data_IF_614455069295
#
_entry.id   IF_614455069295
#
_cell.length_a   1.000
_cell.length_b   1.000
_cell.length_c   1.000
_cell.angle_alpha   90.00
_cell.angle_beta   90.00
_cell.angle_gamma   90.00
#
_symmetry.space_group_name_H-M   'P 1'
#
loop_
_entity.id
_entity.type
_entity.pdbx_description
1 polymer ?
#
# COMPACT_ATOMS: atom_id res chain seq x y z
N UNK A 1 -16.26 -9.33 -9.22
CA UNK A 1 -16.82 -8.78 -8.00
C UNK A 1 -16.93 -10.06 -6.86
N UNK A 2 -17.60 -11.41 -7.54
CA UNK A 2 -17.12 -12.41 -6.92
C UNK A 2 -15.88 -12.90 -6.45
N UNK A 3 -15.05 -13.22 -7.22
CA UNK A 3 -13.48 -13.24 -7.02
C UNK A 3 -13.16 -12.44 -5.88
N UNK A 4 -13.53 -10.92 -6.21
CA UNK A 4 -12.91 -10.10 -5.17
C UNK A 4 -13.50 -10.49 -3.36
N UNK A 5 -15.12 -10.40 -3.35
CA UNK A 5 -15.33 -11.00 -2.11
C UNK A 5 -14.98 -12.02 -1.91
N UNK A 6 -14.45 -13.25 -2.89
CA UNK A 6 -14.23 -14.41 -2.32
C UNK A 6 -12.44 -14.38 -1.82
N UNK A 7 -11.81 -13.49 -2.32
CA UNK A 7 -10.48 -13.57 -2.05
C UNK A 7 -10.28 -12.60 -0.45
N UNK A 8 -11.28 -11.68 -0.34
CA UNK A 8 -11.36 -10.76 1.25
C UNK A 8 -12.17 -11.56 1.86
N UNK A 9 -13.02 -12.64 1.83
CA UNK A 9 -13.94 -13.69 2.40
C UNK A 9 -12.54 -14.53 2.86
N UNK A 10 -11.99 -15.00 2.17
CA UNK A 10 -10.89 -15.47 2.70
C UNK A 10 -9.58 -15.31 3.62
N UNK A 11 -9.36 -14.00 3.34
CA UNK A 11 -8.43 -13.26 3.89
C UNK A 11 -9.25 -12.86 5.58
N UNK A 12 -9.93 -12.33 5.53
CA UNK A 12 -11.06 -12.13 6.38
C UNK A 12 -11.10 -13.46 7.68
N UNK A 13 -11.50 -14.60 6.71
CA UNK A 13 -11.41 -15.76 7.90
C UNK A 13 -9.97 -16.34 8.24
N UNK A 14 -9.07 -15.88 7.67
CA UNK A 14 -7.24 -16.03 8.06
C UNK A 14 -7.13 -15.19 9.07
N UNK A 15 -7.98 -14.13 9.11
CA UNK A 15 -7.67 -12.70 10.12
C UNK A 15 -9.36 -12.90 11.13
N UNK A 16 -9.70 -13.56 11.91
CA UNK A 16 -10.86 -13.14 12.82
C UNK A 16 -10.43 -12.18 13.43
N UNK A 17 -11.62 -11.45 14.34
CA UNK A 17 -11.38 -10.16 15.56
C UNK A 17 -10.42 -10.54 16.84
N UNK A 18 -10.72 -11.58 16.88
CA UNK A 18 -10.20 -12.43 18.13
C UNK A 18 -8.57 -12.40 18.16
N UNK A 19 -7.86 -12.36 17.23
CA UNK A 19 -6.77 -12.95 17.07
C UNK A 19 -5.99 -11.63 17.51
N UNK A 20 -5.09 -12.96 18.63
CA UNK A 20 -3.99 -12.04 19.45
C UNK A 20 -2.78 -11.97 18.14
N UNK A 21 -2.97 -10.73 17.60
CA UNK A 21 -1.92 -10.80 16.45
C UNK A 21 -0.17 -10.32 16.96
N UNK A 22 0.11 -9.98 18.49
CA UNK A 22 1.05 -10.03 18.73
C UNK A 22 1.83 -11.08 19.21
N UNK A 23 0.60 -12.02 19.56
CA UNK A 23 1.59 -13.41 19.76
C UNK A 23 2.01 -14.16 18.59
N UNK A 24 1.81 -13.78 17.20
CA UNK A 24 1.78 -14.33 15.89
C UNK A 24 2.97 -14.02 15.50
N UNK A 25 3.60 -12.22 15.83
CA UNK A 25 4.87 -11.83 15.06
C UNK A 25 5.75 -12.49 16.04
N UNK A 26 6.88 -12.61 14.86
CA UNK A 26 8.26 -13.16 14.85
C UNK A 26 9.06 -12.40 16.38
N UNK A 27 9.53 -13.62 16.87
CA UNK A 27 10.26 -12.81 18.34
C UNK A 27 11.70 -12.65 17.85
N UNK A 28 12.46 -11.78 18.59
CA UNK A 28 13.90 -11.57 18.49
C UNK A 28 14.54 -12.51 18.70
N UNK A 29 15.31 -12.78 17.74
CA UNK A 29 16.18 -14.13 18.05
C UNK A 29 17.86 -13.29 17.46
N UNK A 30 18.57 -13.58 18.00
CA UNK A 30 20.04 -13.20 17.79
C UNK A 30 20.82 -13.35 16.84
N UNK A 31 20.34 -15.05 16.08
CA UNK A 31 20.99 -15.42 15.19
C UNK A 31 20.33 -15.06 13.64
N UNK A 32 19.19 -13.98 13.97
CA UNK A 32 18.25 -13.75 12.48
C UNK A 32 18.29 -12.32 12.23
N UNK A 33 19.21 -11.66 11.01
CA UNK A 33 18.95 -10.60 10.82
C UNK A 33 17.82 -9.89 10.11
N UNK A 34 17.10 -9.37 10.87
CA UNK A 34 15.78 -9.44 10.51
C UNK A 34 15.55 -7.79 10.10
N UNK A 35 14.52 -7.17 9.09
CA UNK A 35 14.63 -5.80 8.36
C UNK A 35 13.11 -5.62 8.29
N UNK A 36 12.19 -4.56 9.11
CA UNK A 36 10.76 -4.00 8.49
C UNK A 36 11.30 -2.87 7.94
N UNK A 37 10.38 -3.35 6.88
CA UNK A 37 10.00 -2.49 5.72
C UNK A 37 8.90 -1.53 6.37
N UNK A 38 9.27 -0.36 6.12
CA UNK A 38 8.24 0.51 6.30
C UNK A 38 7.58 1.51 5.16
N UNK A 39 7.95 1.09 3.33
CA UNK A 39 8.59 1.97 2.36
C UNK A 39 6.80 1.88 1.93
N UNK A 40 7.05 2.30 0.49
CA UNK A 40 5.61 1.82 -0.37
C UNK A 40 5.31 0.02 -0.77
N UNK A 41 4.07 -0.33 -0.71
CA UNK A 41 3.97 -1.59 -0.85
C UNK A 41 2.94 -1.59 -2.25
N UNK A 42 3.72 -1.41 -3.24
CA UNK A 42 3.09 -1.52 -4.24
C UNK A 42 3.87 -3.13 -5.46
N UNK A 43 2.74 -3.35 -6.38
CA UNK A 43 3.96 -4.21 -6.69
C UNK A 43 4.95 -3.34 -7.98
N UNK A 44 4.67 -2.32 -7.99
CA UNK A 44 5.82 -1.33 -8.83
C UNK A 44 6.99 -1.18 -8.16
N UNK A 45 7.40 -1.33 -6.84
CA UNK A 45 8.21 -0.84 -6.16
C UNK A 45 9.22 -1.63 -5.33
N UNK A 46 8.21 -2.79 -5.04
CA UNK A 46 8.01 -3.95 -4.04
C UNK A 46 9.57 -4.86 -4.57
N UNK A 47 9.90 -5.15 -5.89
CA UNK A 47 11.06 -5.50 -6.48
C UNK A 47 12.09 -5.25 -6.13
N UNK A 48 12.29 -3.69 -6.04
CA UNK A 48 13.50 -3.29 -6.06
C UNK A 48 14.13 -2.85 -4.32
N UNK A 49 12.52 -2.78 -3.61
CA UNK A 49 12.92 -2.06 -2.37
C UNK A 49 12.75 -3.61 -1.14
N UNK A 50 12.32 -4.75 -1.39
CA UNK A 50 12.29 -5.32 -0.91
C UNK A 50 12.87 -6.98 -1.01
N UNK A 51 12.28 -7.21 -2.78
CA UNK A 51 13.16 -8.55 -3.12
C UNK A 51 14.60 -8.21 -3.32
N UNK A 52 14.86 -6.81 -3.97
CA UNK A 52 16.19 -6.92 -3.86
C UNK A 52 17.21 -6.37 -2.74
N UNK A 53 16.12 -6.00 -1.90
CA UNK A 53 17.22 -5.97 -0.30
C UNK A 53 17.11 -7.28 0.27
N UNK A 54 16.50 -8.20 -0.26
CA UNK A 54 16.73 -9.62 0.45
C UNK A 54 17.52 -10.48 0.46
N UNK A 55 18.59 -10.31 -0.16
CA UNK A 55 20.15 -10.87 -0.19
C UNK A 55 20.79 -10.35 0.92
N UNK A 56 20.60 -9.26 1.36
CA UNK A 56 21.66 -9.22 2.64
C UNK A 56 20.47 -9.11 4.29
N UNK A 57 19.82 -9.44 4.44
CA UNK A 57 19.18 -9.69 5.56
C UNK A 57 18.49 -11.48 5.64
N UNK A 58 18.44 -12.20 6.37
CA UNK A 58 17.56 -13.36 6.61
C UNK A 58 16.53 -12.92 6.92
N UNK A 59 15.72 -12.35 6.66
CA UNK A 59 13.92 -12.29 7.05
C UNK A 59 13.68 -10.29 6.83
N UNK A 60 12.66 -10.03 5.70
CA UNK A 60 12.11 -8.93 5.90
C UNK A 60 10.87 -9.15 6.24
N UNK A 61 10.49 -8.40 7.54
CA UNK A 61 9.04 -8.05 7.73
C UNK A 61 8.13 -6.75 6.95
N UNK A 62 6.79 -7.22 6.25
CA UNK A 62 5.97 -6.38 5.37
C UNK A 62 4.89 -6.31 5.93
N UNK A 63 3.99 -5.14 5.68
CA UNK A 63 2.67 -5.34 5.96
C UNK A 63 2.18 -5.44 4.79
N UNK A 64 0.96 -6.63 5.00
CA UNK A 64 0.46 -7.16 4.11
C UNK A 64 -1.10 -5.82 3.96
N UNK A 65 -0.75 -5.77 2.15
CA UNK A 65 -1.54 -4.82 1.79
C UNK A 65 -3.00 -5.34 1.55
N UNK A 66 -3.63 -5.90 1.90
CA UNK A 66 -4.85 -6.81 1.67
C UNK A 66 -5.64 -6.15 3.41
N UNK A 67 -6.82 -5.66 3.35
CA UNK A 67 -7.51 -5.03 4.06
C UNK A 67 -8.27 -6.12 4.91
N UNK A 68 -8.22 -5.86 6.23
CA UNK A 68 -8.99 -6.94 6.45
C UNK A 68 -10.48 -6.85 6.95
N UNK A 69 -10.99 -7.48 5.88
CA UNK A 69 -12.83 -7.17 5.70
C UNK A 69 -13.69 -7.44 6.93
N UNK A 70 -13.12 -7.66 8.40
CA UNK A 70 -13.94 -7.57 9.36
C UNK A 70 -13.68 -6.12 10.07
N UNK A 71 -12.71 -5.72 9.93
CA UNK A 71 -13.02 -4.05 10.60
C UNK A 71 -13.20 -3.41 9.71
N UNK A 72 -13.84 -3.47 8.36
CA UNK A 72 -14.61 -2.30 7.33
C UNK A 72 -16.30 -2.26 7.82
N UNK A 73 -16.36 -1.56 8.02
CA UNK A 73 -17.87 -1.32 8.03
C UNK A 73 -19.18 -1.58 6.91
N UNK A 74 -19.82 -2.75 7.04
CA UNK A 74 -20.56 -3.39 6.20
C UNK A 74 -20.60 -2.75 4.50
N UNK A 75 -21.26 -1.91 4.49
CA UNK A 75 -20.99 -1.21 3.12
C UNK A 75 -19.96 -0.67 2.76
N UNK A 76 -18.86 -0.68 3.19
CA UNK A 76 -17.13 -0.77 3.11
C UNK A 76 -16.59 -1.59 2.65
N UNK A 77 -17.12 -2.80 2.77
CA UNK A 77 -16.03 -3.72 2.99
C UNK A 77 -16.56 -4.52 1.83
N UNK A 78 -14.81 -4.99 0.94
CA UNK A 78 -15.28 -5.83 -0.01
C UNK A 78 -15.61 -6.88 -0.13
N UNK A 79 -16.19 -7.42 1.04
CA UNK A 79 -16.83 -9.06 0.58
C UNK A 79 -18.65 -7.95 0.35
N UNK A 80 -18.78 -7.10 1.03
CA UNK A 80 -20.29 -6.71 0.42
C UNK A 80 -19.96 -5.60 -0.72
N UNK A 81 -18.64 -4.87 -0.93
CA UNK A 81 -18.75 -3.62 -1.82
C UNK A 81 -17.76 -4.30 -2.99
N UNK A 82 -17.64 -5.34 -3.61
CA UNK A 82 -16.81 -5.93 -4.23
C UNK A 82 -16.02 -5.45 -5.44
N UNK A 83 -17.10 -4.52 -5.52
CA UNK A 83 -17.08 -3.41 -7.11
C UNK A 83 -15.81 -2.34 -6.66
N UNK A 84 -15.94 -2.05 -5.48
CA UNK A 84 -15.14 -0.73 -5.49
C UNK A 84 -13.25 -0.68 -5.20
N UNK A 85 -13.33 -2.28 -5.23
CA UNK A 85 -12.05 -3.04 -4.71
C UNK A 85 -11.00 -3.41 -5.95
N UNK A 86 -11.83 -3.94 -7.15
CA UNK A 86 -11.08 -4.41 -8.45
C UNK A 86 -9.70 -4.17 -8.76
N UNK A 87 -9.65 -2.36 -8.59
CA UNK A 87 -8.10 -2.46 -9.03
C UNK A 87 -7.14 -2.61 -7.80
N UNK A 88 -7.53 -2.86 -6.83
CA UNK A 88 -6.45 -2.16 -5.45
C UNK A 88 -6.30 -3.96 -5.37
N UNK A 89 -7.36 -5.10 -5.64
CA UNK A 89 -7.12 -6.56 -5.67
C UNK A 89 -6.60 -7.32 -6.67
N UNK A 90 -6.30 -6.34 -8.18
CA UNK A 90 -5.56 -6.90 -9.06
C UNK A 90 -3.79 -6.36 -8.68
N UNK A 91 -3.68 -4.80 -8.14
CA UNK A 91 -2.85 -5.00 -7.53
C UNK A 91 -2.30 -5.72 -6.32
N UNK A 92 -2.57 -5.92 -5.43
CA UNK A 92 -2.84 -6.83 -4.16
C UNK A 92 -2.41 -8.30 -4.76
N UNK A 93 -3.26 -9.20 -5.62
CA UNK A 93 -2.76 -9.93 -5.91
C UNK A 93 -1.76 -10.46 -7.08
N UNK A 94 -1.09 -8.72 -7.98
CA UNK A 94 -0.19 -9.29 -8.80
C UNK A 94 1.23 -9.35 -7.77
N UNK A 95 1.26 -8.41 -6.75
CA UNK A 95 2.41 -7.99 -5.55
C UNK A 95 2.33 -9.49 -4.97
N UNK A 96 1.16 -10.12 -3.99
CA UNK A 96 1.20 -11.26 -3.85
C UNK A 96 2.22 -13.01 -4.45
N UNK A 97 1.68 -12.56 -6.00
CA UNK A 97 2.20 -13.41 -7.09
C UNK A 97 4.22 -13.46 -6.97
N UNK A 98 4.22 -11.46 -6.96
CA UNK A 98 5.75 -11.60 -6.83
C UNK A 98 6.46 -12.10 -5.58
N UNK A 99 5.71 -11.98 -4.74
CA UNK A 99 6.45 -12.29 -2.74
C UNK A 99 6.37 -14.06 -2.76
N UNK A 100 5.24 -14.60 -3.36
CA UNK A 100 5.26 -16.20 -2.99
C UNK A 100 6.50 -16.74 -3.02
N UNK A 101 7.27 -16.59 -3.96
CA UNK A 101 8.98 -17.61 -4.27
C UNK A 101 9.49 -17.02 -2.63
N UNK A 102 9.32 -15.65 -1.98
CA UNK A 102 10.28 -15.38 -0.96
C UNK A 102 9.15 -15.74 0.45
N UNK A 103 8.06 -15.70 0.67
CA UNK A 103 7.18 -16.37 1.55
C UNK A 103 7.63 -17.72 1.60
N UNK A 104 7.28 -18.62 0.69
CA UNK A 104 7.29 -19.93 0.75
C UNK A 104 9.05 -20.25 1.45
N UNK A 105 9.94 -19.92 1.12
CA UNK A 105 11.76 -19.68 1.77
C UNK A 105 11.80 -19.10 2.94
N UNK A 106 10.68 -18.53 3.47
CA UNK A 106 11.06 -17.52 4.95
C UNK A 106 11.05 -16.44 5.17
N UNK A 107 12.22 -15.70 3.68
CA UNK A 107 13.18 -14.84 3.43
C UNK A 107 11.38 -13.69 3.68
N UNK A 108 10.92 -13.33 3.37
CA UNK A 108 9.92 -12.60 3.40
C UNK A 108 8.27 -13.15 4.53
N UNK A 109 8.08 -11.98 5.35
CA UNK A 109 7.35 -12.29 6.06
C UNK A 109 6.37 -11.37 6.17
N UNK A 110 4.99 -11.97 5.29
CA UNK A 110 3.67 -10.63 5.05
C UNK A 110 2.83 -11.02 6.93
N UNK A 111 2.49 -9.79 7.70
CA UNK A 111 2.55 -9.81 8.81
C UNK A 111 0.59 -8.46 8.51
N UNK A 112 -0.26 -9.08 8.72
CA UNK A 112 -1.59 -8.02 8.33
C UNK A 112 -0.79 -6.79 10.15
N UNK A 113 -1.57 -5.41 9.23
CA UNK A 113 -1.53 -4.35 9.88
C UNK A 113 -1.80 -4.81 11.70
N UNK A 114 -0.82 -4.13 12.69
CA UNK A 114 -1.45 -4.47 13.96
C UNK A 114 -2.44 -3.76 14.54
N UNK A 115 -2.59 -2.76 13.82
CA UNK A 115 -3.56 -1.69 14.34
C UNK A 115 -5.05 -1.70 14.03
N UNK A 116 -4.66 -3.06 12.82
CA UNK A 116 -6.51 -3.46 12.59
C UNK A 116 -6.87 -4.19 13.73
N UNK A 117 -5.86 -4.86 14.13
CA UNK A 117 -6.78 -5.32 15.72
C UNK A 117 -7.26 -5.01 17.04
N UNK A 118 -6.36 -3.63 17.14
CA UNK A 118 -6.31 -2.90 18.50
C UNK A 118 -6.45 -1.29 18.21
N UNK A 119 -7.84 -0.84 18.03
CA UNK A 119 -8.26 0.79 17.74
C UNK A 119 -7.61 1.41 19.04
N UNK A 120 -7.60 1.30 20.35
CA UNK A 120 -6.43 1.96 21.37
C UNK A 120 -5.09 2.08 20.94
N UNK A 121 -4.79 1.12 20.87
CA UNK A 121 -3.08 1.37 20.04
C UNK A 121 -3.33 1.90 18.32
N UNK A 122 -3.95 1.82 17.88
CA UNK A 122 -4.29 2.45 16.74
C UNK A 122 -4.35 4.44 16.66
N UNK A 123 -5.25 4.54 18.02
CA UNK A 123 -5.40 5.94 18.40
C UNK A 123 -4.55 6.50 19.53
N UNK A 124 -3.75 5.80 19.91
CA UNK A 124 -2.56 6.17 20.33
C UNK A 124 -1.19 6.36 19.23
N UNK A 125 -0.92 5.65 18.35
CA UNK A 125 -0.46 5.88 17.61
C UNK A 125 -0.25 7.08 16.77
N UNK A 126 -1.90 7.42 16.25
CA UNK A 126 -2.23 8.29 15.73
C UNK A 126 -1.64 9.86 16.26
N UNK A 127 -2.24 9.99 17.57
CA UNK A 127 -1.90 10.90 18.32
C UNK A 127 -0.23 11.59 18.21
N UNK A 128 0.30 10.36 18.67
CA UNK A 128 1.70 10.68 18.54
C UNK A 128 2.87 11.01 17.20
N UNK A 129 1.80 10.02 16.17
CA UNK A 129 2.32 10.89 14.87
C UNK A 129 1.95 12.02 14.72
N UNK A 130 0.78 12.49 14.96
CA UNK A 130 -0.21 13.72 14.51
C UNK A 130 0.71 14.97 15.54
N UNK A 131 0.88 14.95 16.64
CA UNK A 131 1.76 15.64 17.09
C UNK A 131 3.43 16.30 16.41
N UNK A 132 4.32 14.93 16.18
CA UNK A 132 5.36 14.78 15.63
C UNK A 132 5.22 15.63 14.24
N UNK A 133 4.34 15.13 13.64
CA UNK A 133 3.90 15.60 12.30
C UNK A 133 3.79 17.13 12.11
N UNK A 134 3.13 18.12 13.44
CA UNK A 134 1.99 18.87 13.11
C UNK A 134 2.86 20.30 12.01
N UNK A 135 3.83 20.45 12.41
CA UNK A 135 4.82 21.32 11.84
C UNK A 135 5.46 20.74 10.54
N UNK A 136 5.15 19.76 9.75
CA UNK A 136 5.74 19.02 8.72
C UNK A 136 5.13 19.25 7.69
N UNK A 137 5.85 19.47 6.42
CA UNK A 137 5.19 20.02 4.92
C UNK A 137 5.88 18.63 4.06
N UNK A 138 5.41 18.09 3.20
CA UNK A 138 5.78 17.14 2.32
C UNK A 138 6.31 18.57 0.94
N UNK A 139 7.98 17.67 1.13
CA UNK A 139 8.55 18.68 0.09
C UNK A 139 8.14 17.59 -1.67
N UNK A 140 7.80 18.28 -2.49
CA UNK A 140 7.33 17.99 -4.00
C UNK A 140 8.97 17.13 -4.18
N UNK A 141 9.97 17.31 -3.58
CA UNK A 141 10.76 16.05 -4.35
C UNK A 141 10.71 14.77 -3.36
N UNK A 142 10.11 14.91 -2.15
CA UNK A 142 9.73 13.78 -1.18
C UNK A 142 8.66 13.01 -1.62
N UNK A 143 7.67 13.41 -2.90
CA UNK A 143 7.02 12.51 -3.33
C UNK A 143 6.68 12.25 -4.49
N UNK A 144 7.89 12.13 -5.29
CA UNK A 144 8.38 11.60 -6.64
C UNK A 144 7.66 10.08 -7.14
N UNK A 145 7.94 9.14 -6.19
CA UNK A 145 7.65 7.70 -6.80
C UNK A 145 6.03 7.85 -6.34
N UNK A 146 5.32 8.11 -5.19
CA UNK A 146 4.43 8.20 -4.79
C UNK A 146 3.73 8.77 -5.87
N UNK A 147 3.39 9.97 -6.44
CA UNK A 147 3.08 11.15 -7.38
C UNK A 147 3.26 10.43 -8.67
N UNK A 148 4.25 9.24 -9.22
CA UNK A 148 4.71 8.86 -10.39
C UNK A 148 2.94 7.88 -10.29
N UNK A 149 3.07 6.84 -9.19
CA UNK A 149 1.97 5.77 -8.79
C UNK A 149 0.42 6.28 -9.09
N UNK A 150 0.44 7.62 -8.25
CA UNK A 150 -1.02 8.11 -8.12
C UNK A 150 -1.01 8.58 -9.49
N UNK A 151 -0.37 9.18 -10.57
CA UNK A 151 -0.71 9.80 -11.78
C UNK A 151 -0.75 8.26 -12.61
N UNK A 152 -0.57 6.98 -12.62
CA UNK A 152 -0.58 6.36 -13.33
C UNK A 152 -1.98 5.77 -12.79
N UNK A 153 -2.09 5.16 -11.37
CA UNK A 153 -3.48 5.10 -10.97
C UNK A 153 -4.66 5.95 -11.57
N UNK A 154 -4.45 6.73 -11.50
CA UNK A 154 -5.14 7.94 -12.34
C UNK A 154 -5.96 7.71 -13.53
N UNK A 155 -4.57 7.94 -14.54
CA UNK A 155 -4.47 7.86 -15.73
C UNK A 155 -5.57 6.35 -16.07
N UNK A 156 -5.10 4.85 -15.02
CA UNK A 156 -5.83 3.68 -15.39
C UNK A 156 -7.32 3.78 -14.81
N UNK A 157 -7.93 4.58 -14.07
CA UNK A 157 -9.31 5.07 -13.95
C UNK A 157 -9.76 5.60 -14.55
N UNK A 158 -9.34 7.05 -15.42
CA UNK A 158 -9.80 7.21 -16.33
C UNK A 158 -9.96 7.17 -17.49
N UNK A 159 -9.06 6.22 -18.07
CA UNK A 159 -9.38 5.29 -19.25
C UNK A 159 -10.36 4.38 -19.12
N UNK A 160 -10.78 3.67 -17.66
CA UNK A 160 -11.47 3.03 -17.26
C UNK A 160 -12.72 3.52 -17.84
N UNK A 161 -13.16 4.41 -17.86
CA UNK A 161 -14.45 5.18 -17.57
C UNK A 161 -15.06 4.91 -19.15
N UNK A 162 -16.83 4.86 -18.64
CA UNK A 162 -17.51 5.00 -20.12
C UNK A 162 -17.04 5.70 -21.56
N UNK A 163 -16.84 5.26 -22.89
CA UNK A 163 -16.82 6.07 -24.39
C UNK A 163 -17.21 7.41 -23.83
N UNK A 164 -18.56 7.53 -23.65
CA UNK A 164 -19.16 8.98 -24.28
C UNK A 164 -18.77 9.51 -22.56
N UNK A 165 -18.66 9.54 -21.71
CA UNK A 165 -17.48 10.35 -20.46
C UNK A 165 -16.56 10.81 -20.73
N UNK A 166 -15.35 9.85 -21.88
CA UNK A 166 -14.48 10.23 -21.88
C UNK A 166 -14.73 11.14 -22.94
N UNK A 167 -15.39 11.08 -24.58
CA UNK A 167 -15.45 11.56 -25.45
C UNK A 167 -16.25 13.29 -24.98
N UNK A 168 -17.09 13.23 -24.21
CA UNK A 168 -17.51 14.64 -23.40
C UNK A 168 -16.13 15.63 -22.94
N UNK A 169 -15.50 14.89 -21.84
CA UNK A 169 -14.18 15.65 -21.02
C UNK A 169 -13.22 15.48 -22.35
N UNK A 170 -12.99 15.29 -23.18
CA UNK A 170 -12.05 15.38 -24.03
C UNK A 170 -12.80 16.89 -24.85
N UNK A 171 -13.72 17.10 -25.36
CA UNK A 171 -13.94 18.06 -25.91
C UNK A 171 -14.14 19.16 -25.00
N UNK A 172 -14.51 19.13 -24.07
CA UNK A 172 -14.74 20.15 -22.78
C UNK A 172 -13.29 20.68 -22.69
N UNK A 173 -11.85 19.68 -22.96
CA UNK A 173 -10.84 20.29 -22.54
C UNK A 173 -10.47 20.60 -23.99
N UNK A 174 -10.95 20.13 -24.98
CA UNK A 174 -10.09 20.80 -26.05
C UNK A 174 -11.53 20.40 -27.47
N UNK A 175 -12.09 21.85 -27.07
CA UNK A 175 -12.94 21.88 -28.42
C UNK A 175 -13.02 22.00 -29.85
N UNK A 176 -11.23 22.39 -29.72
CA UNK A 176 -10.94 22.42 -31.47
C UNK A 176 -10.55 20.95 -32.17
N UNK A 177 -11.12 19.84 -31.47
CA UNK A 177 -10.21 18.63 -31.30
C UNK A 177 -11.55 18.57 -32.59
N UNK A 178 -11.44 17.95 -33.44
CA UNK A 178 -12.67 16.86 -34.58
C UNK A 178 -13.15 15.68 -33.90
N UNK A 179 -14.54 15.32 -34.04
CA UNK A 179 -14.72 13.97 -33.46
C UNK A 179 -14.08 12.50 -33.95
N UNK A 180 -13.47 12.99 -35.61
CA UNK A 180 -12.60 11.76 -35.61
C UNK A 180 -11.19 11.61 -34.89
N UNK A 181 -10.45 12.92 -34.43
CA UNK A 181 -9.37 13.21 -33.58
C UNK A 181 -9.63 12.70 -32.30
N UNK A 182 -10.84 12.78 -31.82
CA UNK A 182 -11.64 12.45 -30.17
C UNK A 182 -11.35 11.10 -30.69
N UNK A 183 -11.36 10.30 -31.39
CA UNK A 183 -12.27 8.95 -31.78
C UNK A 183 -10.88 8.28 -31.79
N UNK A 184 -9.60 8.82 -32.62
CA UNK A 184 -8.22 8.27 -32.63
C UNK A 184 -7.17 8.27 -31.02
N UNK A 185 -7.37 9.49 -30.39
CA UNK A 185 -6.95 9.15 -29.34
C UNK A 185 -7.84 8.50 -28.32
N UNK A 186 -9.33 8.65 -28.34
CA UNK A 186 -10.18 7.32 -27.49
C UNK A 186 -9.03 5.69 -27.63
N UNK A 187 -8.65 5.52 -28.88
CA UNK A 187 -8.82 4.24 -29.78
C UNK A 187 -6.83 4.38 -28.94
N UNK A 188 -6.07 4.79 -29.16
CA UNK A 188 -4.65 4.84 -28.62
C UNK A 188 -4.97 4.77 -27.29
N UNK A 189 -5.24 5.81 -26.13
CA UNK A 189 -5.79 5.40 -24.81
C UNK A 189 -6.24 3.66 -24.43
N UNK A 190 -7.17 3.23 -25.34
CA UNK A 190 -7.99 1.86 -25.16
C UNK A 190 -6.63 0.62 -25.54
N UNK A 191 -5.70 0.81 -26.19
CA UNK A 191 -4.81 -0.01 -26.79
C UNK A 191 -3.54 0.27 -25.55
N UNK A 192 -2.99 1.31 -24.86
CA UNK A 192 -2.42 1.70 -23.87
C UNK A 192 -2.39 0.55 -22.92
N UNK A 193 -3.94 0.90 -22.39
CA UNK A 193 -4.74 0.23 -21.31
C UNK A 193 -4.36 -1.24 -21.68
N UNK A 194 -4.84 -1.70 -22.99
CA UNK A 194 -5.06 -3.11 -22.67
C UNK A 194 -3.08 -3.63 -22.78
N UNK A 195 -2.24 -2.84 -22.61
CA UNK A 195 -0.95 -3.23 -22.21
C UNK A 195 -0.64 -2.83 -20.63
N UNK A 196 -1.37 -2.27 -19.71
CA UNK A 196 -1.11 -2.01 -18.90
C UNK A 196 -1.45 -3.14 -17.80
N UNK A 197 -0.65 -4.38 -17.20
CA UNK A 197 -1.11 -5.18 -15.81
C UNK A 197 -1.72 -4.87 -14.84
N UNK A 198 -2.06 -3.38 -14.45
CA UNK A 198 -2.64 -2.77 -13.66
C UNK A 198 -3.79 -2.21 -13.73
N UNK A 199 -4.21 -2.04 -15.22
CA UNK A 199 -5.51 -1.96 -15.69
C UNK A 199 -6.24 -2.40 -15.59
N UNK A 200 -7.55 -1.95 -15.12
CA UNK A 200 -8.96 -2.99 -15.07
C UNK A 200 -9.28 -2.89 -16.66
N UNK A 201 -9.60 -4.35 -17.38
CA UNK A 201 -9.90 -4.14 -18.90
C UNK A 201 -11.64 -3.95 -18.75
N UNK A 202 -12.02 -4.62 -17.50
CA UNK A 202 -13.45 -4.25 -17.57
C UNK A 202 -13.62 -2.99 -17.28
N UNK A 203 -15.17 -2.51 -18.05
CA UNK A 203 -15.78 -0.57 -17.64
C UNK A 203 -15.81 -0.56 -16.62
N UNK A 204 -15.51 0.99 -16.10
CA UNK A 204 -15.89 0.74 -15.01
C UNK A 204 -17.59 1.23 -14.94
N UNK A 205 -18.10 0.61 -13.53
CA UNK A 205 -19.55 1.40 -13.58
C UNK A 205 -19.83 2.70 -13.34
N UNK A 206 -20.96 3.50 -13.60
CA UNK A 206 -20.93 5.00 -13.68
C UNK A 206 -21.78 4.99 -12.40
N UNK A 207 -21.39 5.75 -11.42
CA UNK A 207 -22.38 5.77 -10.38
C UNK A 207 -21.13 6.37 -8.93
N UNK A 208 -21.56 7.33 -8.43
CA UNK A 208 -20.89 7.66 -6.96
C UNK A 208 -21.02 6.93 -5.93
N UNK A 209 -21.27 5.73 -6.06
CA UNK A 209 -21.12 4.37 -4.74
C UNK A 209 -20.63 3.34 -5.78
N UNK A 210 -20.07 3.72 -6.81
CA UNK A 210 -19.34 2.37 -7.85
C UNK A 210 -18.27 2.63 -8.45
N UNK A 211 -17.89 3.66 -7.87
CA UNK A 211 -16.08 4.20 -7.99
C UNK A 211 -15.09 3.19 -7.72
N UNK A 212 -13.99 2.93 -8.00
CA UNK A 212 -13.08 2.21 -7.49
C UNK A 212 -12.22 3.17 -6.13
N UNK A 213 -11.99 2.45 -5.25
CA UNK A 213 -10.68 3.17 -4.05
C UNK A 213 -9.35 2.95 -4.72
N UNK A 214 -8.66 4.16 -4.08
CA UNK A 214 -7.27 3.89 -4.39
C UNK A 214 -6.94 4.13 -3.71
N UNK A 215 -6.67 2.84 -2.78
CA UNK A 215 -5.42 3.04 -1.12
C UNK A 215 -3.99 2.79 -1.51
N UNK A 216 -3.22 3.49 -0.82
CA UNK A 216 -2.15 3.86 -0.82
C UNK A 216 -1.45 2.85 0.73
N UNK A 217 -0.79 2.02 0.19
CA UNK A 217 0.08 1.12 1.37
C UNK A 217 1.21 1.98 1.98
N UNK A 218 0.94 2.24 2.90
CA UNK A 218 2.70 3.26 3.20
C UNK A 218 2.48 3.22 4.88
N UNK A 219 2.50 1.54 5.30
CA UNK A 219 2.77 1.45 6.91
C UNK A 219 4.06 -0.03 7.20
N UNK A 220 4.57 0.29 8.67
CA UNK A 220 4.12 0.97 9.32
C UNK A 220 4.29 2.83 9.74
N UNK A 221 3.71 3.44 10.17
CA UNK A 221 4.82 4.90 10.46
C UNK A 221 5.58 4.47 11.68
N UNK A 222 6.40 6.12 11.87
CA UNK A 222 7.58 5.09 12.62
C UNK A 222 7.54 4.64 13.87
N UNK A 223 6.35 5.22 14.66
CA UNK A 223 5.99 4.99 16.17
C UNK A 223 5.28 3.12 16.05
N UNK A 224 4.42 3.22 15.02
CA UNK A 224 4.29 1.56 14.51
C UNK A 224 5.90 0.92 14.12
N UNK A 225 6.22 1.17 13.78
CA UNK A 225 7.82 0.45 13.13
C UNK A 225 8.35 0.41 14.17
N UNK A 226 8.57 1.55 14.95
CA UNK A 226 9.80 1.49 16.44
C UNK A 226 9.10 0.32 17.18
N UNK A 227 7.65 0.28 17.48
CA UNK A 227 7.25 -0.57 18.60
C UNK A 227 7.11 -2.22 17.87
N UNK A 228 7.30 -2.39 16.62
CA UNK A 228 7.35 -3.57 15.89
C UNK A 228 8.13 -4.06 15.92
N UNK A 229 9.62 -3.29 15.38
CA UNK A 229 10.96 -3.32 15.33
C UNK A 229 11.57 -3.84 17.14
N UNK A 230 11.15 -3.48 17.43
CA UNK A 230 11.53 -3.90 18.91
C UNK A 230 10.72 -5.34 19.69
N UNK A 231 9.70 -5.24 19.23
CA UNK A 231 9.00 -6.92 19.41
C UNK A 231 9.28 -7.91 18.60
N UNK A 232 10.16 -7.98 17.24
CA UNK A 232 10.44 -8.66 16.44
C UNK A 232 11.76 -8.84 16.31
N UNK A 233 12.66 -7.66 16.99
CA UNK A 233 13.91 -7.56 17.30
C UNK A 233 14.66 -7.65 15.88
N UNK A 234 14.03 -6.35 14.85
CA UNK A 234 14.55 -6.01 13.72
C UNK A 234 14.69 -4.64 13.62
N UNK A 235 15.38 -3.90 12.39
CA UNK A 235 15.63 -2.78 12.17
C UNK A 235 14.82 -2.04 10.93
N UNK A 236 14.51 -0.74 11.34
CA UNK A 236 14.05 -0.41 9.74
C UNK A 236 14.76 0.32 8.82
N UNK A 237 13.74 -0.19 8.04
CA UNK A 237 14.45 0.62 6.63
C UNK A 237 13.38 1.36 5.83
N UNK A 238 13.53 1.81 4.52
CA UNK A 238 12.33 2.44 3.89
C UNK A 238 12.83 2.93 2.15
N UNK A 239 12.32 2.53 1.53
CA UNK A 239 12.58 3.65 0.47
C UNK A 239 12.34 5.22 -0.34
N UNK A 240 11.65 5.82 1.34
CA UNK A 240 10.88 7.19 1.24
C UNK A 240 11.89 8.06 2.27
N UNK A 241 11.81 8.90 1.44
CA UNK A 241 13.76 10.14 2.33
C UNK A 241 13.03 10.71 3.50
N UNK A 242 11.61 11.44 2.95
CA UNK A 242 11.18 11.44 4.49
C UNK A 242 11.24 10.31 5.75
N UNK A 243 10.58 9.30 5.76
CA UNK A 243 10.88 8.58 6.97
C UNK A 243 12.53 7.78 7.07
N UNK A 244 13.08 7.89 6.19
CA UNK A 244 14.35 7.51 6.39
C UNK A 244 14.99 8.58 7.05
N UNK A 245 14.77 10.24 6.96
CA UNK A 245 15.01 10.89 7.97
C UNK A 245 14.57 10.82 9.24
N UNK A 246 13.66 10.67 9.38
CA UNK A 246 12.59 10.21 10.64
C UNK A 246 13.49 9.26 11.25
N UNK A 247 13.68 8.25 10.75
CA UNK A 247 14.73 7.20 11.45
C UNK A 247 16.09 7.97 11.90
N UNK A 248 16.99 8.75 11.26
CA UNK A 248 17.74 9.09 11.37
C UNK A 248 18.32 10.36 12.43
N UNK A 249 17.36 10.16 12.18
CA UNK A 249 17.03 12.04 13.42
C UNK A 249 16.97 10.93 15.17
N UNK A 250 16.04 10.03 14.71
CA UNK A 250 15.44 9.23 16.16
C UNK A 250 16.73 8.66 16.57
N UNK A 251 17.34 7.95 15.82
CA UNK A 251 18.56 7.38 15.95
C UNK A 251 19.82 8.07 16.30
N UNK A 252 20.13 9.16 15.98
CA UNK A 252 20.99 10.14 16.43
C UNK A 252 20.51 10.54 17.78
N UNK A 253 19.22 10.89 18.19
CA UNK A 253 18.91 11.57 19.17
C UNK A 253 19.09 10.53 20.57
N UNK A 254 19.25 8.92 20.15
CA UNK A 254 19.69 7.65 21.14
C UNK A 254 20.97 7.51 20.91
N UNK A 255 21.79 7.78 20.47
CA UNK A 255 23.42 8.13 20.44
C UNK A 255 24.12 8.99 21.56
N UNK A 256 23.44 10.25 20.71
CA UNK A 256 23.31 11.59 22.14
C UNK A 256 22.97 11.55 23.76
N UNK A 257 22.30 10.43 23.65
CA UNK A 257 21.75 10.29 24.70
C UNK A 257 22.77 9.00 25.83
N UNK A 258 22.97 8.21 24.71
CA UNK A 258 23.90 6.72 25.45
C UNK A 258 25.63 7.53 25.36
N UNK A 259 25.58 8.48 25.17
CA UNK A 259 26.72 9.68 25.26
C UNK A 259 27.10 10.63 26.30
N UNK A 260 25.93 10.97 26.70
CA UNK A 260 25.38 11.25 28.18
C UNK A 260 25.55 10.54 30.05
N UNK A 261 25.86 9.45 28.98
CA UNK A 261 25.22 7.97 30.00
C UNK A 261 26.31 6.98 30.57
N UNK A 262 27.47 7.44 29.26
CA UNK A 262 28.59 6.64 29.28
C UNK A 262 29.80 7.76 29.56
#
# INVERSE_FOLDING_TARGET
DKQVAEIYGFFGSLWPKDTDIMALLPKPDLNVLRALYTGIVDPRVIPNNVIGFSPYVDEVIVINPFTNPNWIAKDYSPVYSPAQYKQETLKNVFLLLQLIPFIETGVINLIPDPCDFNIIVRKQLWEIAKDRLKDWNPKQEEMGIMKDLFESDFKNTMTGMPKEIIKHKIKSLSPELSDKEIEDVISHMKKRREKDPFALLQPLPSGVKEGQLSISHMAPNLELGLFLSQITGSFLYTDNEHKRSEIIIFLSLILCLLDEVF
#
